data_IF_804591453054
#
_entry.id   IF_804591453054
#
_cell.length_a   1.000
_cell.length_b   1.000
_cell.length_c   1.000
_cell.angle_alpha   90.00
_cell.angle_beta   90.00
_cell.angle_gamma   90.00
#
_symmetry.space_group_name_H-M   'P 1'
#
loop_
_entity.id
_entity.type
_entity.pdbx_description
1 polymer ?
#
# COMPACT_ATOMS: atom_id res chain seq x y z
N UNK A 1 -1.31 -18.14 19.72
CA UNK A 1 -1.34 -16.80 18.62
C UNK A 1 -2.57 -17.23 17.64
N UNK A 2 -3.27 -16.29 17.79
CA UNK A 2 -4.71 -15.63 17.01
C UNK A 2 -4.61 -16.55 15.44
N UNK A 3 -5.05 -17.41 14.84
CA UNK A 3 -5.37 -17.68 13.53
C UNK A 3 -5.36 -16.80 12.55
N UNK A 4 -5.27 -16.65 11.52
CA UNK A 4 -5.52 -15.91 10.18
C UNK A 4 -6.93 -15.56 10.16
N UNK A 5 -7.61 -16.71 10.47
CA UNK A 5 -9.29 -16.77 10.44
C UNK A 5 -9.85 -15.94 11.31
N UNK A 6 -9.25 -16.07 12.67
CA UNK A 6 -9.89 -15.90 13.97
C UNK A 6 -9.53 -13.97 13.75
N UNK A 7 -8.42 -13.72 13.07
CA UNK A 7 -8.19 -12.06 12.82
C UNK A 7 -9.23 -11.52 11.61
N UNK A 8 -9.41 -12.23 10.99
CA UNK A 8 -9.92 -11.75 9.54
C UNK A 8 -11.58 -11.65 10.01
N UNK A 9 -11.98 -12.44 11.54
CA UNK A 9 -13.60 -12.28 11.32
C UNK A 9 -14.16 -11.44 12.53
N UNK A 10 -12.75 -11.26 13.66
CA UNK A 10 -12.72 -10.46 14.13
C UNK A 10 -12.39 -8.81 13.87
N UNK A 11 -11.64 -8.58 12.89
CA UNK A 11 -11.72 -7.22 11.78
C UNK A 11 -12.73 -7.32 11.51
N UNK A 12 -13.59 -8.23 10.15
CA UNK A 12 -14.80 -7.54 10.05
C UNK A 12 -16.06 -7.01 11.18
N UNK A 13 -16.17 -8.12 12.04
CA UNK A 13 -16.26 -7.40 12.63
C UNK A 13 -16.47 -6.30 13.70
N UNK A 14 -15.17 -5.65 13.49
CA UNK A 14 -14.98 -4.72 14.47
C UNK A 14 -15.33 -3.23 13.46
N UNK A 15 -15.08 -3.65 12.13
CA UNK A 15 -14.82 -2.52 11.03
C UNK A 15 -16.34 -2.38 10.36
N UNK A 16 -17.30 -3.12 10.60
CA UNK A 16 -18.76 -3.74 10.10
C UNK A 16 -18.74 -3.55 8.78
N UNK A 17 -17.36 -4.48 8.03
CA UNK A 17 -17.48 -4.11 7.07
C UNK A 17 -17.05 -5.90 6.24
N UNK A 18 -17.15 -6.19 5.04
CA UNK A 18 -16.50 -7.71 4.50
C UNK A 18 -15.63 -7.38 3.44
N UNK A 19 -15.43 -5.62 2.80
CA UNK A 19 -14.64 -5.19 1.85
C UNK A 19 -13.58 -4.89 2.02
N UNK A 20 -12.71 -5.60 0.43
CA UNK A 20 -11.44 -5.63 0.80
C UNK A 20 -11.40 -4.75 -0.14
N UNK A 21 -9.69 -3.74 0.30
CA UNK A 21 -9.16 -2.78 -0.58
C UNK A 21 -7.96 -3.34 -1.51
N UNK A 22 -8.36 -3.28 -3.01
CA UNK A 22 -6.96 -3.50 -4.02
C UNK A 22 -6.16 -2.24 -3.84
N UNK A 23 -5.09 -2.51 -3.60
CA UNK A 23 -3.98 -1.99 -3.82
C UNK A 23 -2.65 -2.00 -4.84
N UNK A 24 -3.55 -1.86 -6.32
CA UNK A 24 -3.07 -2.18 -7.52
C UNK A 24 -2.40 -0.83 -8.43
N UNK A 25 -0.71 -0.11 -7.61
CA UNK A 25 -0.99 0.93 -7.39
C UNK A 25 0.05 0.81 -8.99
N UNK A 26 -0.23 1.62 -10.35
CA UNK A 26 0.08 1.76 -11.61
C UNK A 26 0.49 3.63 -11.93
N UNK A 27 1.57 3.07 -11.83
CA UNK A 27 2.46 4.70 -11.66
C UNK A 27 2.02 5.67 -12.59
N UNK A 28 1.66 5.46 -13.89
CA UNK A 28 1.23 6.38 -14.64
C UNK A 28 -0.52 7.23 -14.02
N UNK A 29 -1.13 6.40 -13.66
CA UNK A 29 -2.85 6.84 -12.44
C UNK A 29 -2.08 7.37 -11.01
N UNK A 30 -0.99 7.47 -10.56
CA UNK A 30 -0.58 8.31 -9.40
C UNK A 30 -0.46 9.61 -9.81
N UNK A 31 -1.79 10.44 -8.76
CA UNK A 31 -1.29 12.04 -9.30
C UNK A 31 0.02 12.77 -8.98
N UNK A 32 -0.02 13.58 -9.82
CA UNK A 32 0.95 14.37 -10.29
C UNK A 32 1.66 14.91 -9.09
N UNK A 33 0.96 15.22 -7.76
CA UNK A 33 1.75 16.01 -6.96
C UNK A 33 2.01 14.83 -6.08
N UNK A 34 1.91 13.37 -5.90
CA UNK A 34 2.44 12.28 -5.07
C UNK A 34 3.75 12.23 -5.94
N UNK A 35 3.97 12.30 -7.31
CA UNK A 35 4.72 11.49 -8.47
C UNK A 35 5.95 13.36 -8.07
N UNK A 36 6.08 14.30 -8.12
CA UNK A 36 6.48 15.36 -7.70
C UNK A 36 6.96 15.49 -6.65
N UNK A 37 6.61 15.07 -5.87
CA UNK A 37 7.30 14.88 -4.31
C UNK A 37 8.56 14.38 -3.86
N UNK A 38 8.07 12.79 -4.89
CA UNK A 38 9.06 11.60 -5.17
C UNK A 38 10.29 12.14 -5.89
N UNK A 39 9.89 12.52 -6.97
CA UNK A 39 10.67 12.98 -7.92
C UNK A 39 11.88 14.32 -7.33
N UNK A 40 11.36 14.81 -6.42
CA UNK A 40 12.11 16.20 -5.85
C UNK A 40 13.15 16.26 -5.17
N UNK A 41 13.08 14.60 -4.99
CA UNK A 41 14.66 14.05 -4.10
C UNK A 41 15.79 14.28 -5.28
N UNK A 42 17.28 14.34 -5.39
CA UNK A 42 18.02 14.06 -5.97
C UNK A 42 18.25 12.35 -5.89
N UNK A 43 18.10 11.57 -7.20
CA UNK A 43 18.00 9.99 -6.51
C UNK A 43 17.78 9.18 -8.00
N UNK A 44 18.03 8.26 -8.47
CA UNK A 44 17.44 7.17 -9.19
C UNK A 44 15.92 7.32 -9.15
N UNK A 45 15.45 7.39 -11.04
CA UNK A 45 14.03 7.25 -11.66
C UNK A 45 13.17 5.98 -10.85
N UNK A 46 14.59 4.84 -10.60
CA UNK A 46 13.28 3.67 -9.68
C UNK A 46 13.17 3.85 -8.84
N UNK A 47 14.10 4.34 -7.94
CA UNK A 47 13.73 4.61 -6.38
C UNK A 47 12.62 6.02 -6.00
N UNK A 48 12.50 6.55 -7.26
CA UNK A 48 11.81 7.51 -6.98
C UNK A 48 10.12 7.08 -7.44
N UNK A 49 9.97 5.99 -8.53
CA UNK A 49 8.86 5.87 -8.66
C UNK A 49 8.37 4.74 -7.68
N UNK A 50 9.30 4.13 -6.73
CA UNK A 50 8.81 2.98 -5.93
C UNK A 50 8.37 3.85 -4.43
N UNK A 51 9.13 4.88 -4.17
CA UNK A 51 8.71 5.76 -3.29
C UNK A 51 7.26 6.34 -3.49
N UNK A 52 6.91 6.57 -4.74
CA UNK A 52 5.66 7.50 -4.99
C UNK A 52 4.84 6.31 -4.87
N UNK A 53 4.85 4.69 -5.29
CA UNK A 53 4.21 4.33 -5.15
C UNK A 53 3.69 3.85 -3.35
N UNK A 54 4.75 3.86 -2.58
CA UNK A 54 4.70 3.57 -1.30
C UNK A 54 3.80 4.73 -0.78
N UNK A 55 4.09 5.62 -1.22
CA UNK A 55 3.33 6.81 -0.63
C UNK A 55 2.21 7.06 -0.92
N UNK A 56 1.49 6.91 -1.87
CA UNK A 56 0.34 6.93 -2.52
C UNK A 56 -0.57 5.78 -1.56
N UNK A 57 -0.07 4.36 -1.81
CA UNK A 57 -0.43 3.59 -0.98
C UNK A 57 -0.76 4.18 1.00
N UNK A 58 0.56 4.28 1.34
CA UNK A 58 -0.09 4.58 2.34
C UNK A 58 -1.16 5.94 2.80
N UNK A 59 -1.22 6.66 1.58
CA UNK A 59 -2.24 8.08 1.63
C UNK A 59 -3.74 7.21 1.49
N UNK A 60 -3.92 6.08 0.69
CA UNK A 60 -4.79 5.25 0.49
C UNK A 60 -5.88 4.79 1.79
N UNK A 61 -4.48 3.86 2.41
CA UNK A 61 -4.50 3.02 3.46
C UNK A 61 -4.93 3.93 4.99
N UNK A 62 -4.51 5.21 4.93
CA UNK A 62 -4.93 6.60 6.08
C UNK A 62 -6.08 6.64 5.66
N UNK A 63 -6.89 7.19 4.52
CA UNK A 63 -8.27 7.25 4.33
C UNK A 63 -9.12 5.95 4.76
N UNK A 64 -8.77 4.53 4.32
CA UNK A 64 -9.96 3.70 5.06
C UNK A 64 -9.57 3.32 5.77
N UNK A 65 -8.49 2.87 6.34
CA UNK A 65 -8.60 2.08 7.64
C UNK A 65 -8.95 2.62 8.93
N UNK A 66 -10.41 3.81 8.45
CA UNK A 66 -11.41 3.90 9.90
C UNK A 66 -12.14 2.74 9.28
N UNK A 67 -12.64 2.58 7.95
CA UNK A 67 -13.76 1.77 7.64
C UNK A 67 -13.47 0.34 7.15
N UNK A 68 -12.51 0.17 6.63
CA UNK A 68 -11.94 -1.51 5.74
C UNK A 68 -10.53 -1.65 6.88
N UNK A 69 -10.46 -3.04 6.84
CA UNK A 69 -9.72 -3.95 7.91
C UNK A 69 -8.57 -4.66 6.74
N UNK A 70 -9.07 -4.55 5.62
CA UNK A 70 -8.65 -5.64 4.70
C UNK A 70 -8.15 -5.31 3.39
N UNK A 71 -6.79 -4.89 3.39
CA UNK A 71 -6.26 -4.66 1.77
C UNK A 71 -5.38 -5.84 0.93
N UNK A 72 -5.34 -5.69 -0.13
CA UNK A 72 -4.61 -6.82 -1.05
C UNK A 72 -3.76 -5.92 -1.71
N UNK A 73 -2.53 -6.17 -2.01
CA UNK A 73 -1.53 -5.52 -2.96
C UNK A 73 -1.08 -6.74 -4.03
N UNK A 74 -1.66 -5.71 -4.85
CA UNK A 74 -0.57 -6.27 -6.48
C UNK A 74 0.69 -6.48 -6.40
N UNK A 75 1.53 -7.66 -6.44
CA UNK A 75 3.00 -7.56 -6.42
C UNK A 75 2.94 -6.97 -7.71
N UNK A 76 2.62 -7.69 -8.65
CA UNK A 76 3.38 -7.28 -10.31
C UNK A 76 3.72 -5.76 -10.78
N UNK A 77 2.72 -4.86 -9.81
CA UNK A 77 3.75 -3.82 -9.79
C UNK A 77 4.49 -3.04 -9.78
N UNK A 78 4.93 -3.59 -7.81
CA UNK A 78 6.01 -3.47 -8.12
C UNK A 78 7.49 -4.21 -8.35
N UNK A 79 6.96 -5.47 -8.56
CA UNK A 79 8.25 -6.19 -9.41
C UNK A 79 8.59 -5.47 -10.63
N UNK A 80 7.60 -4.77 -11.20
CA UNK A 80 8.32 -3.64 -12.41
C UNK A 80 9.53 -2.97 -12.34
N UNK A 81 9.33 -2.85 -10.93
CA UNK A 81 10.45 -1.65 -10.09
C UNK A 81 11.80 -2.65 -9.75
N UNK A 82 11.87 -3.73 -9.45
CA UNK A 82 13.27 -4.27 -9.45
C UNK A 82 13.15 -4.83 -7.89
N UNK A 83 14.26 -4.66 -7.58
CA UNK A 83 14.62 -4.54 -6.32
C UNK A 83 14.18 -3.62 -5.03
N UNK A 84 14.08 -2.23 -5.70
CA UNK A 84 13.67 -1.43 -5.12
C UNK A 84 11.84 -1.25 -4.86
N UNK A 85 10.99 -2.03 -5.52
CA UNK A 85 9.72 -2.20 -6.05
C UNK A 85 9.18 -2.95 -4.83
N UNK A 86 10.47 -4.58 -4.20
CA UNK A 86 9.73 -5.63 -3.58
C UNK A 86 10.22 -4.89 -1.98
N UNK A 87 11.15 -3.71 -2.11
CA UNK A 87 11.37 -3.10 -1.40
C UNK A 87 9.90 -2.01 -0.42
N UNK A 88 9.77 -1.18 -1.35
CA UNK A 88 8.38 -0.43 -1.20
C UNK A 88 7.22 -1.59 -0.91
N UNK A 89 7.47 -2.89 -1.40
CA UNK A 89 5.95 -3.91 -1.24
C UNK A 89 6.22 -4.03 0.07
N UNK A 90 7.07 -4.36 0.83
CA UNK A 90 7.51 -5.08 1.75
C UNK A 90 7.11 -3.80 3.24
N UNK A 91 7.58 -2.30 3.26
CA UNK A 91 7.17 -1.68 3.49
C UNK A 91 5.90 -1.35 3.30
N UNK A 92 4.68 -1.43 2.05
CA UNK A 92 3.66 -1.41 2.24
C UNK A 92 2.83 -1.95 3.27
N UNK A 93 3.33 -3.07 3.27
CA UNK A 93 2.50 -4.45 3.93
C UNK A 93 2.85 -4.11 5.63
N UNK A 94 4.04 -3.80 5.91
CA UNK A 94 4.40 -3.25 7.22
C UNK A 94 3.41 -2.03 7.59
N UNK A 95 3.13 -1.33 7.21
CA UNK A 95 2.46 -0.41 7.17
C UNK A 95 1.02 -0.67 7.12
N UNK A 96 0.35 -1.34 6.56
CA UNK A 96 -0.94 -2.24 6.36
C UNK A 96 -0.95 -2.43 8.08
N UNK A 97 -0.07 -3.47 8.25
CA UNK A 97 -0.19 -4.30 9.36
C UNK A 97 0.00 -3.60 10.73
N UNK A 98 0.21 -2.00 10.65
CA UNK A 98 0.23 -1.25 11.58
C UNK A 98 -0.92 -0.55 11.75
N UNK A 99 -1.74 -0.48 10.95
CA UNK A 99 -3.09 0.94 10.49
C UNK A 99 -4.24 0.10 10.50
N UNK A 100 -4.40 -1.44 9.82
CA UNK A 100 -4.82 -1.94 9.13
C UNK A 100 -5.40 -3.65 10.03
#
# INVERSE_FOLDING_TARGET
MKSFINQLITTIDKKDSCSVVGLDPQLEFIPLEIKKAAFKKRGNNLNNAARAILDFNKQIINIIHKHVGIVKLQIAFYEMLGPLGLIAYSDTIKYAKKKT
#
